data_IF_768968679970
#
_entry.id   IF_768968679970
#
_cell.length_a   1.000
_cell.length_b   1.000
_cell.length_c   1.000
_cell.angle_alpha   90.00
_cell.angle_beta   90.00
_cell.angle_gamma   90.00
#
_symmetry.space_group_name_H-M   'P 1'
#
loop_
_entity.id
_entity.type
_entity.pdbx_description
1 polymer ?
#
# COMPACT_ATOMS: atom_id res chain seq x y z
N UNK A 1 -2.69 -35.58 35.97
CA UNK A 1 -1.56 -36.33 34.44
C UNK A 1 -2.21 -35.31 33.31
N UNK A 2 -1.37 -34.35 32.87
CA UNK A 2 -1.81 -33.44 31.67
C UNK A 2 -1.02 -33.95 30.75
N UNK A 3 -1.84 -34.81 29.50
CA UNK A 3 -0.80 -34.96 28.51
C UNK A 3 -0.36 -33.54 27.77
N UNK A 4 0.74 -33.47 27.88
CA UNK A 4 1.39 -31.88 27.16
C UNK A 4 1.24 -31.96 25.70
N UNK A 5 0.23 -32.70 24.77
CA UNK A 5 0.05 -32.20 23.27
C UNK A 5 0.66 -31.14 23.06
N UNK A 6 2.16 -31.08 22.75
CA UNK A 6 2.60 -30.42 21.35
C UNK A 6 2.28 -30.41 20.50
N UNK A 7 2.15 -29.38 19.50
CA UNK A 7 1.24 -29.32 18.08
C UNK A 7 1.53 -29.87 17.46
N UNK A 8 1.93 -31.26 16.72
CA UNK A 8 1.63 -31.99 15.67
C UNK A 8 0.69 -31.45 15.23
N UNK A 9 1.34 -30.52 13.78
CA UNK A 9 0.14 -29.95 12.78
C UNK A 9 -1.06 -31.36 12.49
N UNK A 10 -2.25 -30.81 13.21
CA UNK A 10 -3.49 -31.51 13.26
C UNK A 10 -4.29 -31.10 12.28
N UNK A 11 -4.91 -32.02 11.17
CA UNK A 11 -5.48 -31.86 10.39
C UNK A 11 -7.00 -32.30 10.56
N UNK A 12 -7.68 -30.80 10.48
CA UNK A 12 -9.41 -30.70 11.00
C UNK A 12 -10.43 -30.84 9.93
N UNK A 13 -11.15 -31.55 9.56
CA UNK A 13 -11.83 -32.25 8.46
C UNK A 13 -13.36 -31.69 8.80
N UNK A 14 -13.45 -31.50 9.76
CA UNK A 14 -15.10 -30.71 9.52
C UNK A 14 -15.20 -29.21 10.30
N UNK A 15 -16.01 -28.41 10.24
CA UNK A 15 -16.89 -27.19 10.64
C UNK A 15 -16.49 -27.50 12.36
N UNK A 16 -17.07 -28.39 13.00
CA UNK A 16 -17.30 -28.58 14.20
C UNK A 16 -15.81 -28.70 15.20
N UNK A 17 -14.98 -29.57 14.06
CA UNK A 17 -13.54 -29.57 14.92
C UNK A 17 -12.86 -28.42 15.18
N UNK A 18 -13.21 -27.46 13.63
CA UNK A 18 -12.68 -26.27 13.53
C UNK A 18 -12.85 -25.25 14.71
N UNK A 19 -14.13 -25.25 15.26
CA UNK A 19 -14.91 -25.04 16.17
C UNK A 19 -14.66 -24.95 17.21
N UNK A 20 -14.81 -26.52 17.54
CA UNK A 20 -13.99 -26.94 19.65
C UNK A 20 -12.27 -26.45 19.35
N UNK A 21 -11.88 -26.05 17.70
CA UNK A 21 -10.26 -26.49 18.21
C UNK A 21 -10.08 -24.41 17.99
N UNK A 22 -10.76 -23.77 17.83
CA UNK A 22 -10.81 -22.41 17.62
C UNK A 22 -11.14 -21.66 18.87
N UNK A 23 -12.49 -21.81 19.64
CA UNK A 23 -13.27 -21.90 20.70
C UNK A 23 -14.46 -20.80 20.33
N UNK A 24 -14.08 -20.74 18.82
CA UNK A 24 -15.51 -19.60 18.35
C UNK A 24 -16.63 -20.67 17.75
N UNK A 25 -17.78 -19.95 17.42
CA UNK A 25 -18.99 -20.97 17.07
C UNK A 25 -18.91 -20.93 15.49
N UNK A 26 -19.08 -22.19 15.00
CA UNK A 26 -19.25 -22.42 13.60
C UNK A 26 -19.81 -21.33 12.71
N UNK A 27 -20.59 -20.52 12.76
CA UNK A 27 -21.02 -19.49 12.08
C UNK A 27 -20.06 -18.35 11.76
N UNK A 28 -19.25 -17.94 13.00
CA UNK A 28 -18.62 -17.09 13.40
C UNK A 28 -17.40 -17.91 12.15
N UNK A 29 -16.73 -18.82 12.14
CA UNK A 29 -15.78 -19.76 11.15
C UNK A 29 -16.20 -19.25 9.96
N UNK A 30 -16.94 -19.82 9.69
CA UNK A 30 -18.23 -19.71 8.04
C UNK A 30 -17.57 -18.09 7.48
N UNK A 31 -18.40 -17.31 8.80
CA UNK A 31 -18.10 -15.88 7.94
C UNK A 31 -16.49 -15.40 7.94
N UNK A 32 -16.07 -15.80 8.64
CA UNK A 32 -14.53 -15.56 8.58
C UNK A 32 -13.60 -16.20 7.29
N UNK A 33 -14.05 -17.43 6.93
CA UNK A 33 -13.72 -17.94 5.34
C UNK A 33 -14.67 -17.04 4.62
N UNK A 34 -15.90 -16.27 4.34
CA UNK A 34 -16.38 -15.77 3.53
C UNK A 34 -15.73 -13.97 3.05
N UNK A 35 -15.88 -13.94 4.47
CA UNK A 35 -15.60 -12.26 4.86
C UNK A 35 -13.85 -11.95 5.03
N UNK A 36 -12.77 -13.20 5.55
CA UNK A 36 -11.58 -12.62 5.69
C UNK A 36 -10.71 -13.10 5.80
N UNK A 37 -11.20 -14.25 4.91
CA UNK A 37 -9.94 -15.19 4.36
C UNK A 37 -9.75 -16.28 4.91
N UNK A 38 -10.22 -16.83 6.15
CA UNK A 38 -9.79 -18.18 7.10
C UNK A 38 -9.02 -19.03 6.42
N UNK A 39 -7.96 -19.65 6.43
CA UNK A 39 -7.51 -21.00 5.79
C UNK A 39 -8.44 -22.15 6.31
N UNK A 40 -8.83 -22.14 4.97
CA UNK A 40 -9.85 -23.44 5.10
C UNK A 40 -9.94 -23.90 3.03
N UNK A 41 -9.12 -25.31 3.31
CA UNK A 41 -9.37 -26.48 1.80
C UNK A 41 -10.12 -26.95 1.66
N UNK A 42 -10.73 -26.47 0.13
CA UNK A 42 -11.97 -27.63 0.16
C UNK A 42 -11.57 -27.96 -1.27
N UNK A 43 -11.26 -29.32 -1.62
CA UNK A 43 -10.49 -30.18 -2.63
C UNK A 43 -11.81 -29.74 -3.69
N UNK A 44 -13.00 -29.87 -3.59
CA UNK A 44 -14.17 -30.26 -4.70
C UNK A 44 -14.87 -29.00 -4.77
N UNK A 45 -14.06 -27.41 -4.33
CA UNK A 45 -14.59 -26.48 -4.87
C UNK A 45 -15.73 -25.88 -4.37
N UNK A 46 -16.96 -27.08 -4.14
CA UNK A 46 -18.09 -27.18 -4.16
C UNK A 46 -18.49 -26.55 -2.16
N UNK A 47 -19.86 -25.52 -2.36
CA UNK A 47 -20.55 -25.27 -0.82
C UNK A 47 -20.54 -26.47 -0.27
N UNK A 48 -21.11 -27.52 -0.60
CA UNK A 48 -21.16 -28.77 -0.01
C UNK A 48 -19.82 -29.86 0.40
N UNK A 49 -18.37 -29.36 -0.12
CA UNK A 49 -17.92 -30.07 0.23
C UNK A 49 -16.71 -30.56 1.50
N UNK A 50 -16.00 -31.62 1.37
CA UNK A 50 -15.41 -31.59 2.76
C UNK A 50 -14.62 -30.31 2.77
N UNK A 51 -14.34 -30.22 4.56
CA UNK A 51 -14.32 -28.93 4.85
C UNK A 51 -12.36 -29.33 5.48
N UNK A 52 -11.69 -29.16 4.93
CA UNK A 52 -10.30 -29.15 5.71
C UNK A 52 -9.47 -28.05 5.97
N UNK A 53 -8.75 -28.14 7.27
CA UNK A 53 -8.06 -26.92 7.50
C UNK A 53 -7.03 -27.54 8.58
N UNK A 54 -5.46 -26.76 8.41
CA UNK A 54 -4.56 -27.43 9.41
C UNK A 54 -4.47 -26.08 10.32
N UNK A 55 -4.30 -26.83 11.50
CA UNK A 55 -3.74 -26.26 12.78
C UNK A 55 -2.83 -25.08 12.56
N UNK A 56 -2.07 -25.52 12.03
CA UNK A 56 -1.07 -24.07 12.07
C UNK A 56 -1.29 -22.92 11.47
N UNK A 57 -2.01 -23.03 10.01
CA UNK A 57 -2.61 -22.23 9.24
C UNK A 57 -3.11 -21.57 10.41
N UNK A 58 -4.10 -22.02 10.82
CA UNK A 58 -5.31 -21.38 11.41
C UNK A 58 -4.21 -20.50 12.72
N UNK A 59 -3.19 -21.19 13.26
CA UNK A 59 -2.75 -20.26 14.05
C UNK A 59 -2.44 -19.39 13.88
N UNK A 60 -1.54 -19.33 13.15
CA UNK A 60 -0.65 -18.24 11.94
C UNK A 60 -1.60 -17.20 11.78
N UNK A 61 -2.88 -17.58 11.44
CA UNK A 61 -3.69 -16.67 10.60
C UNK A 61 -4.45 -15.86 11.78
N UNK A 62 -4.44 -16.48 13.27
CA UNK A 62 -4.83 -15.90 14.70
C UNK A 62 -4.12 -15.08 15.28
N UNK A 63 -3.02 -15.02 14.98
CA UNK A 63 -1.72 -14.56 15.27
C UNK A 63 -1.56 -13.17 14.46
N UNK A 64 -1.78 -13.19 12.91
CA UNK A 64 -1.56 -12.24 12.12
C UNK A 64 -3.08 -10.94 12.08
N UNK A 65 -4.08 -11.75 12.92
CA UNK A 65 -5.32 -10.97 12.82
C UNK A 65 -4.73 -9.98 14.43
N UNK A 66 -5.32 -8.39 14.06
CA UNK A 66 -5.00 -7.47 15.44
C UNK A 66 -5.74 -8.20 16.26
N UNK A 67 -5.53 -8.77 17.27
CA UNK A 67 -5.56 -9.02 18.31
C UNK A 67 -6.56 -7.80 19.06
N UNK A 68 -8.18 -7.81 19.24
CA UNK A 68 -8.50 -6.90 20.33
C UNK A 68 -8.29 -7.20 21.55
N UNK A 69 -7.22 -6.56 21.94
CA UNK A 69 -6.82 -6.31 22.93
C UNK A 69 -7.78 -6.91 23.92
N UNK A 70 -8.28 -8.03 25.01
CA UNK A 70 -8.93 -8.58 25.50
C UNK A 70 -7.38 -8.62 26.57
N UNK A 71 -7.05 -7.77 27.41
CA UNK A 71 -5.84 -7.53 28.24
C UNK A 71 -6.78 -7.16 29.49
N UNK A 72 -8.07 -7.90 30.04
CA UNK A 72 -9.11 -7.53 31.20
C UNK A 72 -9.31 -8.33 32.10
N UNK A 73 -8.34 -9.94 32.18
CA UNK A 73 -8.64 -10.92 32.79
C UNK A 73 -7.34 -12.31 32.43
N UNK A 74 -6.75 -12.19 33.38
CA UNK A 74 -5.81 -13.21 33.21
C UNK A 74 -4.04 -12.95 32.82
N UNK A 75 -3.20 -12.40 33.17
CA UNK A 75 -2.04 -13.02 33.73
C UNK A 75 -1.04 -12.11 35.03
N UNK A 76 -0.21 -12.92 35.95
CA UNK A 76 0.43 -11.81 36.62
C UNK A 76 2.03 -11.72 36.12
N UNK A 77 1.62 -10.50 36.58
CA UNK A 77 3.72 -10.13 36.54
C UNK A 77 4.51 -10.20 34.73
N UNK A 78 4.30 -8.67 33.94
CA UNK A 78 4.83 -8.63 32.51
C UNK A 78 5.73 -7.78 33.20
N UNK A 79 7.16 -8.43 32.68
CA UNK A 79 8.82 -7.86 33.21
C UNK A 79 8.77 -6.96 31.57
N UNK A 80 9.37 -5.46 32.36
CA UNK A 80 9.60 -4.31 31.53
C UNK A 80 10.24 -5.08 29.86
N UNK A 81 11.16 -6.62 29.86
CA UNK A 81 11.69 -6.55 28.01
C UNK A 81 10.93 -6.67 27.25
N UNK A 82 9.35 -6.85 27.45
CA UNK A 82 8.72 -7.71 26.44
C UNK A 82 7.77 -6.11 25.76
N UNK A 83 7.65 -5.45 26.74
CA UNK A 83 7.19 -3.96 26.21
C UNK A 83 8.11 -3.12 25.40
N UNK A 84 9.19 -3.41 26.16
CA UNK A 84 10.21 -2.81 25.14
C UNK A 84 10.24 -3.02 23.33
N UNK A 85 10.20 -4.70 23.36
CA UNK A 85 10.46 -5.45 22.01
C UNK A 85 8.97 -4.89 21.72
N UNK A 86 7.62 -5.13 22.10
CA UNK A 86 6.89 -4.19 21.44
C UNK A 86 6.58 -3.04 20.74
N UNK A 87 7.13 -2.14 21.90
CA UNK A 87 7.19 -0.62 21.43
C UNK A 87 8.36 -0.13 20.09
N UNK A 88 9.71 -1.03 20.31
CA UNK A 88 10.62 -1.58 18.96
C UNK A 88 9.59 -2.05 17.80
N UNK A 89 8.83 -2.92 18.46
CA UNK A 89 8.34 -2.80 16.90
C UNK A 89 7.20 -2.39 16.24
N UNK A 90 6.67 -1.56 16.94
CA UNK A 90 5.58 -0.21 16.42
C UNK A 90 6.40 0.68 15.97
N UNK A 91 7.48 0.98 16.39
CA UNK A 91 8.75 2.13 15.83
C UNK A 91 9.07 1.64 14.59
N UNK A 92 9.45 0.50 14.64
CA UNK A 92 9.98 -0.01 12.73
C UNK A 92 9.12 0.00 11.40
N UNK A 93 7.61 -0.55 12.28
CA UNK A 93 6.89 -0.43 11.43
C UNK A 93 6.59 0.98 10.88
N UNK A 94 6.09 1.91 11.75
CA UNK A 94 5.90 3.00 11.60
C UNK A 94 6.92 3.97 10.64
N UNK A 95 8.21 3.53 10.80
CA UNK A 95 9.44 3.61 10.26
C UNK A 95 9.29 3.66 8.67
N UNK A 96 9.22 2.14 8.40
CA UNK A 96 9.29 1.72 7.23
C UNK A 96 8.33 2.38 6.36
N UNK A 97 6.81 2.49 6.87
CA UNK A 97 5.54 3.28 6.17
C UNK A 97 5.74 4.70 5.91
N UNK A 98 6.55 5.71 7.01
CA UNK A 98 6.88 6.82 6.82
C UNK A 98 7.93 6.64 5.68
N UNK A 99 8.94 5.62 5.31
CA UNK A 99 10.28 6.10 4.30
C UNK A 99 9.34 5.61 2.71
N UNK A 100 8.59 4.70 2.70
CA UNK A 100 8.02 4.78 1.68
C UNK A 100 7.25 5.50 1.16
N UNK A 101 6.53 6.70 2.39
CA UNK A 101 5.46 7.45 1.77
C UNK A 101 6.32 8.77 1.15
N UNK A 102 7.73 8.94 1.81
CA UNK A 102 9.00 10.08 1.63
C UNK A 102 9.54 10.14 -0.24
N UNK A 103 9.48 8.45 -0.17
CA UNK A 103 9.80 7.96 -1.37
C UNK A 103 9.02 8.15 -2.74
N UNK A 104 7.85 8.07 -2.58
CA UNK A 104 6.39 8.47 -3.05
C UNK A 104 6.72 10.14 -3.73
N UNK A 105 6.86 10.55 -2.43
CA UNK A 105 6.81 12.51 -2.43
C UNK A 105 8.29 12.58 -3.20
N UNK A 106 8.91 11.85 -3.39
CA UNK A 106 10.22 12.25 -3.83
C UNK A 106 10.11 12.04 -5.53
N UNK A 107 9.98 10.98 -5.96
CA UNK A 107 9.37 10.74 -6.95
C UNK A 107 8.32 11.72 -7.77
N UNK A 108 7.43 12.11 -7.09
CA UNK A 108 6.55 13.03 -7.81
C UNK A 108 7.18 14.68 -7.58
N UNK A 109 7.76 15.04 -7.09
CA UNK A 109 9.12 16.27 -6.90
C UNK A 109 9.70 16.14 -8.02
N UNK A 110 10.52 14.78 -8.10
CA UNK A 110 11.43 14.95 -9.63
C UNK A 110 10.45 15.54 -10.86
N UNK A 111 9.26 14.50 -11.06
CA UNK A 111 8.53 14.76 -12.33
C UNK A 111 7.56 15.96 -12.03
N UNK A 112 7.34 16.57 -11.24
CA UNK A 112 6.76 17.74 -10.73
C UNK A 112 8.34 18.78 -11.84
N UNK A 113 9.89 18.97 -11.40
CA UNK A 113 10.45 19.52 -11.47
C UNK A 113 11.12 19.62 -13.19
N UNK A 114 10.56 18.34 -13.55
CA UNK A 114 10.70 18.06 -14.90
C UNK A 114 10.15 19.00 -15.83
N UNK A 115 8.47 18.51 -15.27
CA UNK A 115 7.15 19.55 -15.95
C UNK A 115 7.25 20.97 -16.08
N UNK A 116 8.40 21.45 -15.15
CA UNK A 116 8.40 22.86 -14.47
C UNK A 116 9.71 23.17 -16.23
N UNK A 117 10.48 22.59 -16.40
CA UNK A 117 11.58 22.83 -17.23
C UNK A 117 10.99 22.65 -18.22
N UNK A 118 10.24 21.64 -18.87
CA UNK A 118 9.36 21.93 -19.86
C UNK A 118 8.77 23.10 -20.87
N UNK A 119 7.63 23.31 -19.62
CA UNK A 119 6.83 24.29 -19.67
C UNK A 119 7.74 25.39 -20.22
N UNK A 120 9.23 25.83 -19.42
CA UNK A 120 9.51 27.17 -19.02
C UNK A 120 10.67 26.94 -20.47
N UNK A 121 10.94 25.68 -21.10
CA UNK A 121 11.22 25.62 -22.39
C UNK A 121 10.35 26.04 -23.32
N UNK A 122 9.04 25.55 -23.24
CA UNK A 122 7.92 25.70 -24.45
C UNK A 122 8.14 27.47 -24.44
N UNK A 123 7.61 27.97 -23.44
CA UNK A 123 7.49 29.38 -23.43
C UNK A 123 8.51 30.10 -23.75
N UNK A 124 10.05 29.94 -23.74
CA UNK A 124 11.00 30.57 -23.90
C UNK A 124 10.57 30.47 -25.71
N UNK A 125 10.78 28.97 -26.26
CA UNK A 125 10.72 29.20 -27.58
C UNK A 125 9.36 29.84 -28.57
N UNK A 126 7.74 29.60 -27.67
CA UNK A 126 7.12 30.62 -27.87
C UNK A 126 7.12 32.81 -28.26
N UNK A 127 8.40 32.24 -26.64
CA UNK A 127 8.35 34.11 -26.44
C UNK A 127 9.82 34.42 -27.86
N UNK A 128 10.79 33.68 -28.42
CA UNK A 128 11.64 33.89 -29.05
C UNK A 128 10.67 33.93 -30.63
N UNK A 129 9.69 33.12 -30.74
CA UNK A 129 8.62 32.96 -32.39
C UNK A 129 8.34 34.44 -32.31
N UNK A 130 7.51 34.73 -31.30
CA UNK A 130 6.71 36.34 -31.43
C UNK A 130 7.70 37.11 -31.36
N UNK A 131 8.84 37.57 -30.88
CA UNK A 131 9.91 37.78 -30.74
C UNK A 131 10.27 38.58 -31.95
N UNK A 132 10.32 37.40 -33.20
CA UNK A 132 11.18 37.19 -34.18
C UNK A 132 10.01 37.53 -35.28
N UNK A 133 8.74 37.17 -35.07
CA UNK A 133 8.12 38.09 -36.03
C UNK A 133 7.51 39.31 -35.78
N UNK A 134 7.65 39.94 -34.74
CA UNK A 134 7.90 40.94 -34.00
C UNK A 134 8.71 41.85 -35.08
N UNK A 135 10.34 41.24 -34.68
CA UNK A 135 11.38 41.81 -35.69
C UNK A 135 11.26 41.98 -36.70
N UNK A 136 10.95 41.13 -37.59
CA UNK A 136 10.71 40.72 -39.15
C UNK A 136 9.61 41.83 -39.45
N UNK A 137 8.49 42.05 -38.82
CA UNK A 137 7.78 43.32 -39.05
C UNK A 137 7.80 44.56 -39.35
N UNK A 138 8.86 44.66 -38.29
CA UNK A 138 9.80 46.07 -38.12
C UNK A 138 10.88 46.00 -39.20
N UNK A 139 11.52 45.12 -39.38
CA UNK A 139 12.58 44.90 -40.69
C UNK A 139 11.91 45.21 -42.13
N UNK A 140 10.89 44.78 -42.02
CA UNK A 140 9.97 45.03 -43.43
C UNK A 140 9.17 46.68 -43.92
N UNK A 141 9.63 47.45 -42.64
CA UNK A 141 9.10 49.17 -42.87
C UNK A 141 10.33 49.72 -43.29
N UNK A 142 11.37 49.29 -43.15
CA UNK A 142 12.28 50.18 -43.58
C UNK A 142 13.41 50.20 -44.54
N UNK A 143 12.73 49.27 -45.58
CA UNK A 143 13.12 49.21 -46.88
C UNK A 143 12.36 50.12 -48.02
N UNK A 144 11.00 50.56 -47.68
CA UNK A 144 10.22 51.36 -48.88
C UNK A 144 9.95 52.92 -48.86
N UNK A 145 11.27 53.31 -48.14
CA UNK A 145 11.48 54.80 -47.80
C UNK A 145 12.44 55.37 -48.88
N UNK A 146 13.16 54.68 -49.64
CA UNK A 146 14.37 55.06 -50.21
C UNK A 146 14.49 55.46 -51.59
N UNK A 147 13.01 55.18 -52.48
CA UNK A 147 12.83 55.68 -54.36
C UNK A 147 11.91 56.55 -54.29
N UNK A 148 11.91 57.43 -53.41
CA UNK A 148 11.29 58.76 -53.90
C UNK A 148 11.99 60.26 -54.03
N UNK A 149 13.13 60.14 -54.72
CA UNK A 149 13.39 61.68 -54.82
C UNK A 149 14.50 61.93 -55.98
N UNK A 150 13.82 62.00 -56.90
CA UNK A 150 14.89 62.80 -58.17
C UNK A 150 13.61 62.72 -59.34
N UNK A 151 12.96 63.76 -59.15
CA UNK A 151 13.01 64.43 -60.94
C UNK A 151 12.28 65.29 -60.76
N UNK A 152 13.48 66.49 -61.06
CA UNK A 152 13.04 68.13 -60.74
C UNK A 152 13.23 68.32 -62.92
#
# INVERSE_FOLDING_TARGET
MYTSISPSRRLLHSWKEISAYTGRGVRTIQRYEVQFGFPVHRPAGSPRSAVLAFTDEIDQWLAGSPKRIDQLANEPTVTQTDQTKRMHSLFLKAQVSTQRAQAICQNLSATKALLDRLNDSLQRGLARRTGLTAKLAVDGQSSDSRSSRMSA
#
